data_IF_371509811807
#
_entry.id   IF_371509811807
#
_cell.length_a   1.000
_cell.length_b   1.000
_cell.length_c   1.000
_cell.angle_alpha   90.00
_cell.angle_beta   90.00
_cell.angle_gamma   90.00
#
_symmetry.space_group_name_H-M   'P 1'
#
loop_
_entity.id
_entity.type
_entity.pdbx_description
1 polymer ?
#
# COMPACT_ATOMS: atom_id res chain seq x y z
N UNK A 1 1.92 -13.30 -17.00
CA UNK A 1 2.52 -11.91 -16.37
C UNK A 1 1.69 -11.95 -15.05
N UNK A 2 1.42 -12.11 -14.15
CA UNK A 2 0.61 -11.97 -12.80
C UNK A 2 1.25 -10.53 -12.12
N UNK A 3 0.56 -9.61 -12.54
CA UNK A 3 0.48 -8.22 -12.09
C UNK A 3 0.39 -7.66 -10.55
N UNK A 4 1.19 -7.62 -9.77
CA UNK A 4 1.52 -8.00 -8.23
C UNK A 4 0.43 -6.84 -8.05
N UNK A 5 -1.30 -7.17 -7.77
CA UNK A 5 -1.55 -6.08 -7.51
C UNK A 5 -1.47 -5.15 -6.04
N UNK A 6 -0.48 -5.16 -5.21
CA UNK A 6 -0.42 -4.61 -4.45
C UNK A 6 0.70 -3.56 -4.94
N UNK A 7 1.03 -3.16 -5.88
CA UNK A 7 1.48 -2.04 -6.17
C UNK A 7 1.18 -1.15 -6.53
N UNK A 8 0.20 -1.40 -7.76
CA UNK A 8 -1.25 -0.36 -8.48
C UNK A 8 -1.94 0.00 -7.02
N UNK A 9 -2.78 -0.78 -6.32
CA UNK A 9 -3.37 -0.60 -5.31
C UNK A 9 -2.67 0.19 -4.00
N UNK A 10 -1.76 -0.04 -3.50
CA UNK A 10 -0.56 0.64 -3.21
C UNK A 10 -0.41 2.02 -3.31
N UNK A 11 -0.18 2.58 -4.42
CA UNK A 11 -0.01 3.75 -5.42
C UNK A 11 -1.06 4.42 -5.07
N UNK A 12 -2.45 4.45 -5.23
CA UNK A 12 -3.74 4.85 -5.03
C UNK A 12 -3.84 5.20 -3.81
N UNK A 13 -3.21 4.46 -2.80
CA UNK A 13 -3.66 4.95 -1.21
C UNK A 13 -2.59 5.44 -1.13
N UNK A 14 -1.72 5.74 -1.57
CA UNK A 14 -0.05 6.41 -1.31
C UNK A 14 -0.25 7.94 -2.24
N UNK A 15 -1.35 7.96 -3.04
CA UNK A 15 -1.64 9.13 -3.67
C UNK A 15 -2.75 10.47 -3.29
N UNK A 16 -3.50 9.49 -3.10
CA UNK A 16 -5.22 9.94 -2.39
C UNK A 16 -5.10 10.07 -0.93
N UNK A 17 -3.99 9.27 -0.03
CA UNK A 17 -3.74 9.54 1.34
C UNK A 17 -2.82 10.77 1.38
N UNK A 18 -1.78 10.39 0.49
CA UNK A 18 -0.97 11.79 0.57
C UNK A 18 -1.73 13.06 0.19
N UNK A 19 -2.90 12.99 -0.84
CA UNK A 19 -3.20 14.39 -1.30
C UNK A 19 -4.25 14.83 0.10
N UNK A 20 -4.78 13.87 0.51
CA UNK A 20 -5.77 14.14 1.77
C UNK A 20 -4.35 14.84 3.36
N UNK A 21 -3.65 14.39 3.12
CA UNK A 21 -2.48 14.39 4.37
C UNK A 21 -2.44 15.98 4.18
N UNK A 22 -1.70 16.34 2.62
CA UNK A 22 -1.40 17.81 2.95
C UNK A 22 -2.39 18.58 3.11
N UNK A 23 -3.45 18.34 2.15
CA UNK A 23 -4.86 19.10 2.63
C UNK A 23 -5.44 19.01 3.83
N UNK A 24 -5.21 18.51 4.26
CA UNK A 24 -5.19 18.52 6.11
C UNK A 24 -4.52 19.48 7.00
N UNK A 25 -3.20 19.03 6.44
CA UNK A 25 -2.05 20.13 7.03
C UNK A 25 -2.10 21.63 6.23
N UNK A 26 -2.67 21.99 5.00
CA UNK A 26 -2.98 23.34 4.82
C UNK A 26 -3.91 23.97 5.53
N UNK A 27 -5.17 23.15 5.74
CA UNK A 27 -6.55 23.33 6.14
C UNK A 27 -6.32 23.64 7.58
N UNK A 28 -5.40 22.95 8.25
CA UNK A 28 -5.05 22.96 10.24
C UNK A 28 -5.54 24.67 10.27
N UNK A 29 -5.40 25.70 10.15
CA UNK A 29 -5.45 26.74 10.30
C UNK A 29 -7.04 27.40 10.10
N UNK A 30 -7.74 26.65 9.75
CA UNK A 30 -8.67 27.02 9.13
C UNK A 30 -10.22 26.65 10.05
N UNK A 31 -9.66 27.52 10.93
CA UNK A 31 -11.24 27.17 12.07
C UNK A 31 -13.02 26.86 11.67
N UNK A 32 -13.22 27.49 10.73
CA UNK A 32 -14.23 27.35 9.94
C UNK A 32 -14.77 26.28 9.75
N UNK A 33 -13.90 24.98 9.25
CA UNK A 33 -13.76 23.96 8.89
C UNK A 33 -14.44 22.78 9.31
N UNK A 34 -13.70 23.05 10.32
CA UNK A 34 -13.78 21.97 11.71
C UNK A 34 -14.61 21.82 12.55
N UNK A 35 -15.46 22.77 12.74
CA UNK A 35 -16.75 22.91 13.57
C UNK A 35 -17.83 21.89 13.50
N UNK A 36 -17.66 20.90 12.44
CA UNK A 36 -18.33 20.01 11.73
C UNK A 36 -17.93 18.71 12.38
N UNK A 37 -16.64 18.87 12.52
CA UNK A 37 -15.84 17.40 13.38
C UNK A 37 -15.02 17.56 14.69
N UNK A 38 -15.91 18.51 15.20
CA UNK A 38 -15.81 18.65 16.46
C UNK A 38 -14.36 19.30 17.39
N UNK A 39 -13.31 19.81 16.23
CA UNK A 39 -12.12 20.35 16.00
C UNK A 39 -11.24 19.36 15.54
N UNK A 40 -11.81 18.21 15.10
CA UNK A 40 -10.51 17.09 14.50
C UNK A 40 -9.98 17.04 13.19
N UNK A 41 -9.05 17.47 12.65
CA UNK A 41 -8.83 17.60 11.68
C UNK A 41 -8.35 15.59 11.29
N UNK A 42 -10.04 15.14 10.58
CA UNK A 42 -10.07 14.05 10.12
C UNK A 42 -9.31 13.57 8.77
N UNK A 43 -9.18 14.71 7.79
CA UNK A 43 -8.96 14.48 6.77
C UNK A 43 -7.20 14.52 6.97
N UNK A 44 -6.41 14.48 7.61
CA UNK A 44 -4.96 14.37 8.41
C UNK A 44 -5.44 13.44 8.76
N UNK A 45 -5.87 13.04 9.72
CA UNK A 45 -5.46 11.35 10.55
C UNK A 45 -5.73 10.19 9.42
N UNK A 46 -7.20 10.38 8.61
CA UNK A 46 -7.39 9.56 7.49
C UNK A 46 -6.01 9.26 6.33
N UNK A 47 -6.34 10.08 6.10
CA UNK A 47 -5.08 10.91 4.87
C UNK A 47 -4.30 10.27 4.87
N UNK A 48 -2.94 10.38 6.50
CA UNK A 48 -2.05 9.94 7.04
C UNK A 48 -1.93 8.56 7.30
N UNK A 49 -3.10 7.99 7.83
CA UNK A 49 -3.28 6.35 7.84
C UNK A 49 -3.57 5.68 6.33
N UNK A 50 -4.03 6.55 5.20
CA UNK A 50 -4.24 5.87 4.15
C UNK A 50 -2.41 6.03 3.50
N UNK A 51 -2.28 6.83 3.66
CA UNK A 51 -0.49 7.33 3.35
C UNK A 51 0.34 6.25 3.78
N UNK A 52 0.20 6.12 5.19
CA UNK A 52 1.42 4.75 6.03
C UNK A 52 1.11 3.65 5.14
N UNK A 53 -0.22 3.14 4.98
CA UNK A 53 -0.92 1.79 4.65
C UNK A 53 -0.24 1.39 3.17
N UNK A 54 -0.77 2.72 2.12
CA UNK A 54 -0.23 2.58 1.09
C UNK A 54 1.37 2.67 0.61
N UNK A 55 1.90 3.07 1.67
CA UNK A 55 3.53 2.86 1.48
C UNK A 55 4.39 1.54 1.72
N UNK A 56 3.24 1.30 3.14
CA UNK A 56 4.06 -0.09 3.03
C UNK A 56 3.69 -1.08 2.30
N UNK A 57 2.77 -1.11 1.73
CA UNK A 57 2.40 -2.08 1.39
C UNK A 57 2.70 -1.91 -0.77
N UNK A 58 3.36 -0.41 -1.41
CA UNK A 58 3.93 -0.68 -1.86
C UNK A 58 5.42 -0.99 -1.62
N UNK A 59 5.80 -0.74 -0.46
CA UNK A 59 7.09 -1.14 -0.41
C UNK A 59 7.20 -2.71 -0.69
N UNK A 60 6.40 -3.33 0.29
CA UNK A 60 6.60 -4.85 0.32
C UNK A 60 6.55 -5.31 -0.86
N UNK A 61 5.52 -4.81 -1.87
CA UNK A 61 5.18 -5.19 -3.02
C UNK A 61 6.78 -4.87 -3.90
N UNK A 62 6.90 -4.06 -4.26
CA UNK A 62 8.73 -3.90 -4.09
C UNK A 62 9.65 -4.56 -4.15
N UNK A 63 9.74 -5.36 -3.11
CA UNK A 63 10.63 -6.77 -2.25
C UNK A 63 10.26 -8.03 -2.85
N UNK A 64 9.84 -8.10 -4.49
CA UNK A 64 9.30 -8.71 -5.30
C UNK A 64 10.41 -10.03 -5.49
N UNK A 65 11.40 -10.31 -4.44
CA UNK A 65 12.52 -11.14 -4.63
C UNK A 65 12.07 -12.52 -4.00
N UNK A 66 10.79 -13.06 -3.68
CA UNK A 66 10.74 -14.26 -2.61
C UNK A 66 10.15 -15.10 -3.48
N UNK A 67 9.68 -15.31 -4.58
CA UNK A 67 8.64 -15.87 -5.21
C UNK A 67 9.07 -16.12 -6.93
N UNK A 68 9.28 -17.45 -7.33
CA UNK A 68 9.60 -18.54 -8.29
C UNK A 68 10.64 -18.25 -9.24
N UNK A 69 11.98 -18.37 -8.75
CA UNK A 69 12.98 -18.36 -9.35
C UNK A 69 13.06 -19.69 -10.05
N UNK A 70 12.59 -19.72 -11.56
CA UNK A 70 12.88 -20.90 -12.35
C UNK A 70 14.15 -22.25 -12.09
N UNK A 71 14.92 -21.82 -11.49
CA UNK A 71 15.98 -22.91 -10.76
C UNK A 71 15.48 -23.53 -9.36
N UNK A 72 14.67 -23.03 -8.71
CA UNK A 72 13.92 -24.09 -7.95
C UNK A 72 12.64 -24.16 -7.82
N UNK A 73 11.94 -25.41 -8.71
CA UNK A 73 10.88 -25.42 -8.45
C UNK A 73 10.45 -26.32 -7.27
N UNK A 74 8.70 -25.85 -7.10
CA UNK A 74 8.67 -26.28 -5.89
C UNK A 74 9.06 -27.51 -5.66
N UNK A 75 8.79 -28.38 -4.37
CA UNK A 75 8.60 -29.63 -3.97
C UNK A 75 7.80 -30.50 -4.75
N UNK A 76 6.70 -30.60 -5.02
CA UNK A 76 5.73 -30.93 -5.76
C UNK A 76 5.73 -30.37 -7.72
N UNK A 77 6.39 -29.84 -7.97
CA UNK A 77 6.78 -29.22 -9.22
C UNK A 77 8.11 -30.41 -9.97
N UNK A 78 8.97 -30.73 -8.78
CA UNK A 78 10.05 -31.41 -9.36
C UNK A 78 9.26 -32.77 -10.12
N UNK A 79 9.55 -33.21 -11.39
CA UNK A 79 9.37 -35.05 -12.02
C UNK A 79 9.48 -35.87 -11.03
N UNK A 80 8.67 -36.53 -10.91
CA UNK A 80 8.98 -37.67 -10.16
C UNK A 80 10.12 -38.82 -10.70
N UNK A 81 11.03 -38.80 -9.96
CA UNK A 81 12.45 -39.48 -10.61
C UNK A 81 11.80 -40.80 -11.00
N UNK A 82 12.66 -41.28 -12.06
CA UNK A 82 12.80 -42.57 -12.65
C UNK A 82 12.34 -43.72 -11.86
N UNK A 83 11.26 -44.43 -11.78
CA UNK A 83 11.46 -45.84 -11.29
C UNK A 83 11.85 -46.56 -11.72
N UNK A 84 12.87 -46.89 -11.26
CA UNK A 84 13.66 -48.00 -11.58
C UNK A 84 13.26 -49.45 -11.08
#
# INVERSE_FOLDING_TARGET
MGLDIRIPLGLIFLLIGGLMSVYGLITRHSADIYEKSMGINLNLTWGLLMFLFGLIMYLVGRRQKWQDDPVNPRPWEKPAGPRH
#
